data_IF_720171297191
#
_entry.id   IF_720171297191
#
_cell.length_a   1.000
_cell.length_b   1.000
_cell.length_c   1.000
_cell.angle_alpha   90.00
_cell.angle_beta   90.00
_cell.angle_gamma   90.00
#
_symmetry.space_group_name_H-M   'P 1'
#
loop_
_entity.id
_entity.type
_entity.pdbx_description
1 polymer ?
2 non-polymer ?
3 non-polymer ?
4 water ?
#
# COMPACT_ATOMS: atom_id res chain seq x y z
N UNK A 12 3.35 11.19 20.01
CA UNK A 12 3.22 10.28 18.88
C UNK A 12 3.64 8.87 19.27
N UNK A 13 2.70 7.93 19.19
CA UNK A 13 2.93 6.54 19.57
C UNK A 13 2.33 5.60 18.51
N UNK A 14 2.93 4.42 18.36
CA UNK A 14 2.34 3.41 17.52
C UNK A 14 2.63 2.05 18.10
N UNK A 15 2.11 1.02 17.45
CA UNK A 15 2.20 -0.33 17.97
C UNK A 15 2.06 -1.32 16.83
N UNK A 16 3.11 -2.05 16.51
CA UNK A 16 2.96 -3.16 15.58
C UNK A 16 2.34 -4.37 16.31
N UNK A 17 1.06 -4.62 16.10
CA UNK A 17 0.35 -5.65 16.87
C UNK A 17 0.42 -7.05 16.27
N UNK A 18 0.71 -7.12 14.98
CA UNK A 18 0.87 -8.38 14.30
C UNK A 18 1.65 -8.07 13.04
N UNK A 19 2.61 -8.92 12.71
CA UNK A 19 3.39 -8.80 11.49
C UNK A 19 2.90 -9.90 10.59
N UNK A 20 2.69 -9.60 9.32
CA UNK A 20 2.04 -10.55 8.46
C UNK A 20 2.99 -11.06 7.40
N UNK A 21 3.75 -10.15 6.82
CA UNK A 21 4.57 -10.47 5.66
C UNK A 21 5.60 -9.37 5.48
N UNK A 22 6.80 -9.77 5.08
CA UNK A 22 7.89 -8.85 4.78
C UNK A 22 8.13 -8.97 3.29
N UNK A 23 8.18 -7.84 2.60
CA UNK A 23 8.16 -7.85 1.15
C UNK A 23 9.51 -7.55 0.56
N UNK A 24 10.43 -7.11 1.40
CA UNK A 24 11.60 -6.41 0.88
C UNK A 24 12.71 -6.25 1.91
N UNK A 25 13.95 -6.49 1.47
CA UNK A 25 15.12 -6.00 2.19
C UNK A 25 15.34 -4.55 1.77
N UNK A 26 16.59 -4.10 1.80
CA UNK A 26 16.98 -2.74 1.42
C UNK A 26 18.46 -2.61 1.68
N UNK A 27 19.16 -1.92 0.78
CA UNK A 27 20.59 -1.70 0.90
C UNK A 27 21.02 -1.30 2.32
N UNK A 28 20.17 -0.55 3.01
CA UNK A 28 20.51 -0.02 4.33
C UNK A 28 19.59 -0.60 5.41
N UNK A 29 19.05 -1.79 5.11
CA UNK A 29 18.39 -2.64 6.08
C UNK A 29 16.91 -2.37 6.33
N UNK A 30 16.30 -1.53 5.51
CA UNK A 30 14.87 -1.29 5.62
C UNK A 30 14.07 -2.46 5.08
N UNK A 31 12.81 -2.53 5.50
CA UNK A 31 11.96 -3.66 5.20
C UNK A 31 10.60 -3.12 4.90
N UNK A 32 10.00 -3.55 3.80
CA UNK A 32 8.64 -3.16 3.51
C UNK A 32 7.75 -4.27 4.03
N UNK A 33 6.80 -3.92 4.87
CA UNK A 33 6.09 -4.94 5.59
C UNK A 33 4.61 -4.69 5.56
N UNK A 34 3.85 -5.76 5.68
CA UNK A 34 2.41 -5.68 5.86
C UNK A 34 2.15 -6.11 7.28
N UNK A 35 1.49 -5.25 8.04
CA UNK A 35 1.36 -5.46 9.47
C UNK A 35 -0.02 -5.12 9.94
N UNK A 36 -0.22 -5.21 11.25
CA UNK A 36 -1.38 -4.64 11.90
C UNK A 36 -0.79 -3.61 12.84
N UNK A 37 -0.93 -2.34 12.49
CA UNK A 37 -0.36 -1.30 13.32
C UNK A 37 -1.44 -0.41 13.93
N UNK A 38 -1.25 -0.03 15.19
CA UNK A 38 -2.12 0.91 15.87
C UNK A 38 -1.36 2.19 16.00
N UNK A 39 -1.95 3.31 15.63
CA UNK A 39 -1.27 4.59 15.85
C UNK A 39 -1.97 5.43 16.90
N UNK A 40 -1.19 5.96 17.84
CA UNK A 40 -1.73 6.87 18.84
C UNK A 40 -2.89 6.28 19.61
N UNK A 41 -2.79 5.01 19.97
CA UNK A 41 -3.83 4.36 20.76
C UNK A 41 -5.04 3.88 19.98
N UNK A 42 -5.10 4.21 18.70
CA UNK A 42 -6.23 3.83 17.87
C UNK A 42 -6.14 2.35 17.52
N UNK A 43 -7.30 1.75 17.18
CA UNK A 43 -7.33 0.33 16.81
C UNK A 43 -6.42 0.06 15.64
N UNK A 44 -5.69 -1.05 15.71
CA UNK A 44 -4.81 -1.47 14.63
C UNK A 44 -5.56 -1.54 13.32
N UNK A 45 -4.98 -0.99 12.26
CA UNK A 45 -5.46 -1.25 10.90
C UNK A 45 -4.36 -2.01 10.15
N UNK A 46 -4.70 -2.64 9.03
CA UNK A 46 -3.69 -3.27 8.20
C UNK A 46 -2.91 -2.14 7.58
N UNK A 47 -1.61 -2.35 7.39
CA UNK A 47 -0.71 -1.24 7.11
C UNK A 47 0.49 -1.74 6.34
N UNK A 48 0.92 -0.95 5.36
CA UNK A 48 2.02 -1.32 4.48
C UNK A 48 2.92 -0.12 4.27
N UNK A 49 4.16 -0.22 4.75
CA UNK A 49 5.12 0.86 4.59
C UNK A 49 6.53 0.35 4.76
N UNK A 50 7.51 1.25 4.69
CA UNK A 50 8.90 0.85 4.96
C UNK A 50 9.26 1.11 6.41
N UNK A 51 10.12 0.24 6.94
CA UNK A 51 10.46 0.24 8.36
C UNK A 51 11.97 0.23 8.53
N UNK A 52 12.48 0.96 9.51
CA UNK A 52 13.91 0.95 9.79
C UNK A 52 14.27 -0.46 10.22
N UNK A 53 15.57 -0.78 10.28
CA UNK A 53 15.91 -2.09 10.86
C UNK A 53 15.41 -2.26 12.31
N UNK A 54 15.13 -1.16 13.00
CA UNK A 54 14.76 -1.23 14.40
C UNK A 54 13.29 -0.84 14.63
N UNK A 55 12.55 -0.73 13.54
CA UNK A 55 11.11 -0.40 13.57
C UNK A 55 10.73 0.74 14.51
N UNK A 56 11.55 1.78 14.54
CA UNK A 56 11.25 2.98 15.30
C UNK A 56 11.05 4.13 14.33
N UNK A 57 11.45 3.90 13.08
CA UNK A 57 11.27 4.88 12.03
C UNK A 57 10.59 4.22 10.85
N UNK A 58 9.76 4.99 10.14
CA UNK A 58 9.02 4.47 9.00
C UNK A 58 8.80 5.57 7.95
N UNK A 59 8.54 5.15 6.72
CA UNK A 59 8.11 6.06 5.68
C UNK A 59 6.60 6.13 5.62
N UNK A 60 6.05 6.98 4.76
CA UNK A 60 4.61 7.02 4.60
C UNK A 60 4.16 5.70 4.01
N UNK A 61 2.86 5.41 4.15
CA UNK A 61 2.31 4.14 3.71
C UNK A 61 0.80 4.13 3.77
N UNK A 62 0.21 3.08 3.22
CA UNK A 62 -1.23 2.96 3.14
C UNK A 62 -1.73 2.21 4.37
N UNK A 63 -2.94 2.54 4.83
CA UNK A 63 -3.62 1.75 5.84
C UNK A 63 -4.99 1.34 5.31
N UNK A 64 -5.50 0.20 5.76
CA UNK A 64 -6.69 -0.37 5.17
C UNK A 64 -7.64 -0.89 6.23
N UNK A 65 -8.94 -0.74 5.99
CA UNK A 65 -9.94 -1.39 6.82
C UNK A 65 -9.83 -2.87 6.51
N UNK A 66 -10.51 -3.72 7.26
CA UNK A 66 -10.42 -5.15 6.95
C UNK A 66 -11.13 -5.50 5.65
N UNK A 67 -12.25 -4.82 5.39
CA UNK A 67 -13.01 -5.07 4.18
C UNK A 67 -12.20 -4.66 2.98
N UNK A 68 -11.42 -3.59 3.15
CA UNK A 68 -10.52 -3.14 2.11
C UNK A 68 -9.41 -4.15 1.92
N UNK A 69 -8.99 -4.78 3.01
CA UNK A 69 -7.86 -5.70 2.94
C UNK A 69 -8.28 -7.02 2.32
N UNK A 70 -9.42 -7.55 2.75
CA UNK A 70 -9.91 -8.78 2.16
C UNK A 70 -10.26 -8.59 0.68
N UNK A 71 -10.95 -7.50 0.34
CA UNK A 71 -11.18 -7.12 -1.05
C UNK A 71 -9.89 -7.22 -1.86
N UNK A 72 -8.80 -6.76 -1.28
CA UNK A 72 -7.50 -6.90 -1.92
C UNK A 72 -7.06 -8.35 -2.04
N UNK A 73 -7.06 -9.08 -0.93
CA UNK A 73 -6.61 -10.46 -0.96
C UNK A 73 -7.41 -11.31 -1.94
N UNK A 74 -8.73 -11.22 -1.86
CA UNK A 74 -9.63 -11.97 -2.74
C UNK A 74 -9.24 -11.82 -4.19
N UNK A 75 -9.29 -10.58 -4.65
CA UNK A 75 -8.95 -10.22 -6.02
C UNK A 75 -7.66 -10.88 -6.52
N UNK A 76 -6.67 -11.04 -5.65
CA UNK A 76 -5.39 -11.58 -6.08
C UNK A 76 -5.35 -13.10 -6.04
N UNK A 77 -6.21 -13.68 -5.21
CA UNK A 77 -6.41 -15.12 -5.22
C UNK A 77 -7.04 -15.50 -6.55
N UNK A 78 -7.88 -14.62 -7.08
CA UNK A 78 -8.63 -14.91 -8.29
C UNK A 78 -8.08 -14.38 -9.61
N UNK A 79 -7.19 -13.39 -9.55
CA UNK A 79 -6.66 -12.71 -10.74
C UNK A 79 -7.74 -12.00 -11.56
N UNK B 11 6.98 16.41 -18.09
CA UNK B 11 5.59 16.73 -17.75
C UNK B 11 5.40 16.67 -16.22
N UNK B 12 6.34 15.99 -15.56
CA UNK B 12 6.43 15.94 -14.10
C UNK B 12 5.13 15.59 -13.42
N UNK B 13 4.48 14.52 -13.89
CA UNK B 13 3.19 14.12 -13.34
C UNK B 13 3.01 12.62 -13.19
N UNK B 14 2.02 12.25 -12.38
CA UNK B 14 1.68 10.87 -12.07
C UNK B 14 0.54 10.33 -12.92
N UNK B 15 0.89 9.52 -13.92
CA UNK B 15 -0.08 9.01 -14.88
C UNK B 15 -0.42 7.58 -14.49
N UNK B 16 -1.70 7.33 -14.21
CA UNK B 16 -2.14 5.96 -13.99
C UNK B 16 -2.03 5.26 -15.31
N UNK B 17 -1.03 4.39 -15.43
CA UNK B 17 -0.85 3.66 -16.66
C UNK B 17 -1.98 2.66 -16.74
N UNK B 18 -2.25 1.98 -15.63
CA UNK B 18 -3.31 0.99 -15.60
C UNK B 18 -3.88 0.85 -14.21
N UNK B 19 -5.21 0.74 -14.15
CA UNK B 19 -5.95 0.55 -12.92
C UNK B 19 -6.16 -0.93 -12.74
N UNK B 20 -6.05 -1.43 -11.52
CA UNK B 20 -6.17 -2.87 -11.32
C UNK B 20 -7.38 -3.23 -10.46
N UNK B 21 -7.62 -2.45 -9.41
CA UNK B 21 -8.64 -2.81 -8.43
C UNK B 21 -9.11 -1.59 -7.64
N UNK B 22 -10.34 -1.60 -7.15
CA UNK B 22 -10.80 -0.50 -6.31
C UNK B 22 -11.23 -1.06 -4.98
N UNK B 23 -10.45 -0.75 -3.94
CA UNK B 23 -10.67 -1.33 -2.63
C UNK B 23 -11.88 -0.73 -1.93
N UNK B 24 -11.98 0.60 -1.94
CA UNK B 24 -13.12 1.25 -1.31
C UNK B 24 -13.52 2.51 -2.04
N UNK B 25 -14.52 3.20 -1.48
CA UNK B 25 -14.87 4.56 -1.90
C UNK B 25 -15.61 5.30 -0.79
N UNK B 26 -15.22 6.53 -0.50
CA UNK B 26 -15.90 7.29 0.54
C UNK B 26 -17.06 8.06 -0.05
N UNK B 27 -17.90 8.63 0.80
CA UNK B 27 -19.12 9.26 0.30
C UNK B 27 -18.79 10.48 -0.57
N UNK B 28 -17.59 11.04 -0.37
CA UNK B 28 -17.07 12.15 -1.16
C UNK B 28 -16.56 11.74 -2.54
N UNK B 29 -16.49 10.44 -2.80
CA UNK B 29 -16.12 9.97 -4.12
C UNK B 29 -14.64 9.72 -4.33
N UNK B 30 -13.86 9.75 -3.25
CA UNK B 30 -12.46 9.34 -3.33
C UNK B 30 -12.39 7.84 -3.25
N UNK B 31 -11.30 7.28 -3.73
CA UNK B 31 -11.18 5.84 -3.85
C UNK B 31 -9.85 5.32 -3.32
N UNK B 32 -9.87 4.11 -2.80
CA UNK B 32 -8.64 3.39 -2.54
C UNK B 32 -8.44 2.42 -3.72
N UNK B 33 -7.36 2.60 -4.47
CA UNK B 33 -7.14 1.82 -5.69
C UNK B 33 -5.79 1.15 -5.71
N UNK B 34 -5.65 0.15 -6.56
CA UNK B 34 -4.36 -0.39 -6.85
C UNK B 34 -4.16 -0.19 -8.33
N UNK B 35 -3.17 0.62 -8.69
CA UNK B 35 -2.90 0.95 -10.07
C UNK B 35 -1.44 0.79 -10.36
N UNK B 36 -1.10 0.70 -11.64
CA UNK B 36 0.28 0.90 -12.07
C UNK B 36 0.44 2.37 -12.41
N UNK B 37 1.34 3.05 -11.70
CA UNK B 37 1.42 4.49 -11.82
C UNK B 37 2.81 4.93 -12.28
N UNK B 38 2.86 5.95 -13.13
CA UNK B 38 4.09 6.35 -13.78
C UNK B 38 4.47 7.82 -13.51
N UNK B 39 5.49 8.03 -12.69
CA UNK B 39 5.97 9.38 -12.52
C UNK B 39 6.77 9.81 -13.72
N UNK B 40 6.49 11.01 -14.21
CA UNK B 40 7.34 11.69 -15.18
C UNK B 40 7.84 10.83 -16.36
N UNK B 41 7.03 9.87 -16.79
CA UNK B 41 7.42 9.02 -17.91
C UNK B 41 8.37 7.91 -17.52
N UNK B 42 8.61 7.75 -16.22
CA UNK B 42 9.46 6.67 -15.73
C UNK B 42 8.66 5.36 -15.79
N UNK B 43 9.30 4.21 -15.51
CA UNK B 43 8.46 3.02 -15.64
C UNK B 43 7.39 2.98 -14.57
N UNK B 44 6.18 2.60 -14.97
CA UNK B 44 5.04 2.51 -14.06
C UNK B 44 5.30 1.53 -12.90
N UNK B 45 5.13 2.01 -11.67
CA UNK B 45 5.26 1.14 -10.50
C UNK B 45 3.88 0.80 -9.96
N UNK B 46 3.82 -0.20 -9.09
CA UNK B 46 2.57 -0.61 -8.46
C UNK B 46 2.30 0.33 -7.31
N UNK B 47 1.05 0.74 -7.17
CA UNK B 47 0.71 1.85 -6.30
C UNK B 47 -0.65 1.58 -5.70
N UNK B 48 -0.71 1.60 -4.37
CA UNK B 48 -1.98 1.51 -3.67
C UNK B 48 -2.14 2.83 -2.96
N UNK B 49 -3.17 3.58 -3.33
CA UNK B 49 -3.25 4.98 -2.96
C UNK B 49 -4.69 5.47 -3.03
N UNK B 50 -4.98 6.55 -2.31
CA UNK B 50 -6.27 7.24 -2.38
C UNK B 50 -6.30 8.20 -3.56
N UNK B 51 -7.38 8.16 -4.34
CA UNK B 51 -7.50 8.97 -5.55
C UNK B 51 -8.75 9.80 -5.48
N UNK B 52 -8.70 11.02 -6.00
CA UNK B 52 -9.85 11.91 -5.98
C UNK B 52 -10.82 11.46 -7.08
N UNK B 53 -12.08 11.95 -7.08
CA UNK B 53 -13.05 11.39 -8.02
C UNK B 53 -12.58 11.49 -9.46
N UNK B 54 -12.22 12.70 -9.86
CA UNK B 54 -11.81 12.99 -11.23
C UNK B 54 -10.47 12.33 -11.53
N UNK B 55 -9.72 12.07 -10.46
CA UNK B 55 -8.36 11.51 -10.46
C UNK B 55 -7.22 12.51 -10.59
N UNK B 56 -7.49 13.80 -10.53
CA UNK B 56 -6.39 14.77 -10.59
C UNK B 56 -5.58 14.80 -9.29
N UNK B 57 -6.25 14.97 -8.16
CA UNK B 57 -5.58 14.95 -6.87
C UNK B 57 -5.46 13.51 -6.37
N UNK B 58 -4.28 13.12 -5.90
CA UNK B 58 -4.10 11.80 -5.29
C UNK B 58 -3.83 11.96 -3.81
N UNK B 59 -3.90 10.85 -3.08
CA UNK B 59 -3.71 10.85 -1.64
C UNK B 59 -2.48 10.09 -1.20
N UNK B 60 -2.49 9.60 0.04
CA UNK B 60 -1.34 8.89 0.61
C UNK B 60 -1.43 7.43 0.20
N UNK B 61 -0.29 6.73 0.28
CA UNK B 61 -0.22 5.32 -0.06
C UNK B 61 1.16 4.92 -0.56
N UNK B 62 1.52 3.65 -0.42
CA UNK B 62 2.84 3.17 -0.83
C UNK B 62 2.98 2.81 -2.31
N UNK B 63 4.22 2.71 -2.75
CA UNK B 63 4.55 2.26 -4.08
C UNK B 63 5.27 0.94 -3.91
N UNK B 64 5.22 0.07 -4.90
CA UNK B 64 5.90 -1.19 -4.73
C UNK B 64 6.77 -1.49 -5.93
N UNK B 65 7.97 -1.97 -5.67
CA UNK B 65 8.77 -2.58 -6.72
C UNK B 65 8.12 -3.91 -7.08
N UNK B 66 8.59 -4.54 -8.15
CA UNK B 66 7.96 -5.74 -8.68
C UNK B 66 8.02 -6.89 -7.72
N UNK B 67 9.21 -7.17 -7.21
CA UNK B 67 9.37 -8.26 -6.28
C UNK B 67 8.40 -8.10 -5.10
N UNK B 68 8.25 -6.88 -4.61
CA UNK B 68 7.40 -6.62 -3.44
C UNK B 68 5.96 -7.00 -3.72
N UNK B 69 5.46 -6.53 -4.84
CA UNK B 69 4.12 -6.86 -5.25
C UNK B 69 4.01 -8.35 -5.47
N UNK B 70 4.92 -8.88 -6.26
CA UNK B 70 4.93 -10.29 -6.58
C UNK B 70 5.05 -11.15 -5.33
N UNK B 71 5.96 -10.78 -4.43
CA UNK B 71 6.08 -11.45 -3.14
C UNK B 71 4.73 -11.44 -2.47
N UNK B 72 4.10 -10.27 -2.50
CA UNK B 72 2.83 -10.06 -1.82
C UNK B 72 1.76 -10.97 -2.34
N UNK B 73 1.52 -10.91 -3.65
CA UNK B 73 0.45 -11.69 -4.28
C UNK B 73 0.67 -13.20 -4.17
N UNK B 74 1.92 -13.65 -4.20
CA UNK B 74 2.22 -15.07 -4.03
C UNK B 74 1.83 -15.55 -2.64
N UNK B 75 1.91 -14.64 -1.66
CA UNK B 75 1.55 -14.94 -0.27
C UNK B 75 0.04 -15.00 -0.09
N UNK B 76 -0.68 -14.15 -0.82
CA UNK B 76 -2.13 -14.21 -0.87
C UNK B 76 -2.57 -15.36 -1.76
N UNK B 77 -1.79 -16.42 -1.82
CA UNK B 77 -2.05 -17.43 -2.82
C UNK B 77 -1.54 -18.79 -2.38
N UNK B 78 -0.53 -18.80 -1.51
CA UNK B 78 0.08 -20.05 -1.08
C UNK B 78 1.57 -20.08 -1.33
X LIG C 1 7.07 11.34 6.81
X LIG C 1 7.61 12.15 7.93
X LIG C 1 8.04 10.79 5.83
X LIG C 1 6.08 12.18 6.08
X LIG C 1 6.25 10.09 7.41
X LIG C 1 6.83 9.22 8.38
X LIG C 1 5.70 8.50 9.08
X LIG C 1 5.90 8.62 10.51
X LIG C 1 4.33 9.06 8.77
X LIG C 1 3.43 8.00 8.50
X LIG C 1 3.92 9.82 10.03
X LIG C 1 4.97 9.50 11.10
X LIG C 1 5.75 10.66 11.71
X LIG C 1 6.08 11.81 10.97
X LIG C 1 5.77 12.02 9.81
X LIG C 1 6.81 12.76 11.66
X LIG C 1 7.25 12.70 12.97
X LIG C 1 7.89 13.61 13.49
X LIG C 1 6.89 11.49 13.69
X LIG C 1 7.33 11.35 15.11
X LIG C 1 6.18 10.54 13.03
X LIG D 1 2.08 8.27 7.67
X LIG D 1 2.06 7.36 6.50
X LIG D 1 1.98 9.72 7.40
X LIG D 1 0.91 7.81 8.68
X LIG D 1 -0.41 7.65 8.13
X LIG D 1 -1.39 6.96 9.07
X LIG D 1 -0.86 7.04 10.40
X LIG D 1 -2.80 7.54 9.15
X LIG D 1 -3.76 6.51 9.34
X LIG D 1 -2.74 8.49 10.36
X LIG D 1 -1.52 8.03 11.16
X LIG D 1 -0.49 9.08 11.57
X LIG D 1 0.83 8.69 11.71
X LIG D 1 1.26 7.57 11.53
X LIG D 1 1.69 9.68 12.10
X LIG D 1 1.43 11.02 12.35
X LIG D 1 2.28 11.85 12.69
X LIG D 1 0.05 11.37 12.18
X LIG D 1 -0.27 12.80 12.43
X LIG D 1 -0.83 10.40 11.81
X LIG E 1 -14.12 0.77 -12.12
X LIG E 1 -12.95 0.46 -12.90
X LIG E 1 -14.68 -0.51 -11.48
X LIG E 1 -13.65 -1.09 -10.64
X LIG E 1 -14.20 -2.25 -9.99
X LIG E 1 -13.12 -2.91 -9.14
X LIG E 1 -12.06 -3.31 -10.02
#
# INVERSE_FOLDING_TARGET
XKLKKEKKXAEFTFEIEEHLLTLSENEKGWTKEINRVSFNGAPAKFDIRAWSPDHTKMGKGITLSNEEFQTMVDAFKGN
XKLKKEKKXAEFTFEIEEHLLTLSENEKGWTKEINRVSFNGAPAKFDIRAWSPDHTKMGKGITLSNEEFQTMVDAFKGN
TMP P O1P O2P O3P O5' C5' C4' O4' C3' O3' C2' C1' N1 C2 O2 N3 C4 O4 C5 C5M C6
TMP P O1P O2P O5' C5' C4' O4' C3' O3' C2' C1' N1 C2 O2 N3 C4 O4 C5 C5M C6
PEG C1 O1 C2 O2 C3 C4 O4
#
